data_IF_080383020505
#
_entry.id   IF_080383020505
#
_cell.length_a   1.000
_cell.length_b   1.000
_cell.length_c   1.000
_cell.angle_alpha   90.00
_cell.angle_beta   90.00
_cell.angle_gamma   90.00
#
_symmetry.space_group_name_H-M   'P 1'
#
loop_
_entity.id
_entity.type
_entity.pdbx_description
1 polymer ?
#
# COMPACT_ATOMS: atom_id res chain seq x y z
N UNK A 1 -13.53 48.70 3.67
CA UNK A 1 -13.97 47.71 5.14
C UNK A 1 -13.47 46.22 4.10
N UNK A 2 -14.12 45.89 2.93
CA UNK A 2 -13.90 44.31 2.27
C UNK A 2 -12.88 44.61 1.75
N UNK A 3 -11.70 45.12 1.37
CA UNK A 3 -10.70 44.54 1.25
C UNK A 3 -10.11 44.40 2.24
N UNK A 4 -9.97 44.48 3.11
CA UNK A 4 -8.73 44.11 4.25
C UNK A 4 -9.78 42.94 4.50
N UNK A 5 -10.71 42.57 4.68
CA UNK A 5 -11.34 41.50 5.20
C UNK A 5 -10.96 40.38 3.89
N UNK A 6 -10.92 40.65 2.79
CA UNK A 6 -10.17 39.51 1.33
C UNK A 6 -8.77 39.15 1.57
N UNK A 7 -8.01 40.26 2.27
CA UNK A 7 -6.70 40.09 2.33
C UNK A 7 -6.66 39.25 3.59
N UNK A 8 -6.91 39.60 4.55
CA UNK A 8 -6.94 38.43 6.07
C UNK A 8 -7.42 36.90 5.40
N UNK A 9 -8.39 37.14 4.55
CA UNK A 9 -8.90 35.65 4.61
C UNK A 9 -7.86 35.15 3.59
N UNK A 10 -7.14 35.91 2.66
CA UNK A 10 -5.80 34.85 1.78
C UNK A 10 -5.06 34.90 2.23
N UNK A 11 -4.31 35.86 3.08
CA UNK A 11 -3.15 35.19 4.33
C UNK A 11 -3.29 33.71 5.03
N UNK A 12 -4.80 33.85 5.36
CA UNK A 12 -5.18 32.31 6.64
C UNK A 12 -5.27 31.32 5.82
N UNK A 13 -5.63 31.33 4.46
CA UNK A 13 -5.70 30.58 3.65
C UNK A 13 -4.06 29.84 3.50
N UNK A 14 -3.75 30.80 3.00
CA UNK A 14 -2.27 31.16 2.62
C UNK A 14 -1.21 30.17 3.75
N UNK A 15 -1.08 30.68 5.29
CA UNK A 15 -0.76 30.06 6.06
C UNK A 15 -1.44 28.67 6.39
N UNK A 16 -2.63 28.31 6.37
CA UNK A 16 -3.33 26.85 6.31
C UNK A 16 -2.45 25.78 5.21
N UNK A 17 -2.62 25.96 4.22
CA UNK A 17 -1.56 25.38 3.27
C UNK A 17 -0.11 25.39 3.68
N UNK A 18 0.45 26.17 4.00
CA UNK A 18 1.70 26.22 4.41
C UNK A 18 1.99 25.04 5.51
N UNK A 19 1.03 25.70 6.75
CA UNK A 19 0.79 24.41 7.68
C UNK A 19 0.78 22.69 7.63
N UNK A 20 -0.06 22.74 6.48
CA UNK A 20 -0.15 21.68 6.07
C UNK A 20 0.36 21.12 4.71
N UNK A 21 1.11 21.85 4.01
CA UNK A 21 2.98 21.37 3.65
C UNK A 21 3.39 20.75 4.27
N UNK A 22 3.59 21.37 5.68
CA UNK A 22 4.91 21.45 6.42
C UNK A 22 4.57 20.42 7.19
N UNK A 23 3.61 19.85 7.43
CA UNK A 23 3.09 18.27 8.07
C UNK A 23 1.83 17.98 7.17
N UNK A 24 2.07 16.84 7.08
CA UNK A 24 1.34 15.93 6.56
C UNK A 24 0.26 15.35 7.59
N UNK A 25 -0.90 14.90 7.98
CA UNK A 25 -1.38 14.52 9.16
C UNK A 25 -2.16 13.25 8.52
N UNK A 26 -2.32 12.15 9.39
CA UNK A 26 -3.19 10.72 8.86
C UNK A 26 -4.65 10.85 8.71
N UNK A 27 -5.31 12.20 9.39
CA UNK A 27 -6.30 12.26 8.54
C UNK A 27 -6.83 13.13 7.24
N UNK A 28 -5.47 13.50 6.99
CA UNK A 28 -4.99 14.25 5.20
C UNK A 28 -5.10 12.71 4.37
N UNK A 29 -4.26 11.57 4.54
CA UNK A 29 -4.17 10.25 3.41
C UNK A 29 -5.11 9.56 3.96
N UNK A 30 -5.98 9.24 5.22
CA UNK A 30 -7.39 8.51 5.13
C UNK A 30 -8.53 9.55 4.39
N UNK A 31 -8.37 10.77 4.34
CA UNK A 31 -9.24 11.28 3.40
C UNK A 31 -8.62 11.05 1.92
N UNK A 32 -7.80 11.04 1.64
CA UNK A 32 -7.56 10.61 0.29
C UNK A 32 -7.83 9.39 -0.08
N UNK A 33 -7.43 8.17 0.73
CA UNK A 33 -7.52 6.80 0.53
C UNK A 33 -8.90 6.80 0.50
N UNK A 34 -9.98 7.08 1.34
CA UNK A 34 -11.71 7.37 1.10
C UNK A 34 -11.90 8.09 -0.34
N UNK A 35 -11.82 9.56 -0.83
CA UNK A 35 -11.75 9.38 -1.78
C UNK A 35 -11.54 8.70 -3.07
N UNK A 36 -10.24 8.30 -3.20
CA UNK A 36 -9.80 6.93 -3.94
C UNK A 36 -11.09 5.36 -4.22
N UNK A 37 -11.52 5.59 -2.97
CA UNK A 37 -11.94 4.37 -2.72
C UNK A 37 -11.33 3.00 -2.56
N UNK A 38 -10.35 3.41 -1.76
CA UNK A 38 -9.48 2.55 -1.12
C UNK A 38 -9.86 2.55 0.32
N UNK A 39 -9.85 0.98 0.89
CA UNK A 39 -10.28 0.98 2.24
C UNK A 39 -9.28 0.97 3.11
N UNK A 40 -9.37 1.71 4.00
CA UNK A 40 -7.66 1.64 5.09
C UNK A 40 -8.40 1.08 6.45
N UNK A 41 -7.63 -0.30 6.73
CA UNK A 41 -7.19 -0.52 8.16
C UNK A 41 -6.96 0.00 9.04
N UNK A 42 -5.56 0.95 8.89
CA UNK A 42 -5.49 1.79 9.56
C UNK A 42 -4.49 2.71 8.45
N UNK A 43 -3.60 4.03 8.64
CA UNK A 43 -2.58 4.90 8.97
C UNK A 43 -2.19 5.30 10.15
N UNK A 44 -0.90 5.02 10.02
CA UNK A 44 -0.12 4.83 10.96
C UNK A 44 1.67 5.91 10.79
N UNK A 45 2.03 6.58 11.39
CA UNK A 45 3.06 7.55 11.11
C UNK A 45 4.64 6.47 11.20
N UNK A 46 5.27 6.27 10.42
CA UNK A 46 6.50 5.54 9.81
C UNK A 46 7.83 5.87 10.59
N UNK A 47 7.88 7.41 11.07
CA UNK A 47 9.23 7.46 11.71
C UNK A 47 9.00 9.04 12.65
N UNK A 48 9.29 9.26 13.22
CA UNK A 48 9.99 10.09 14.19
C UNK A 48 9.88 11.49 13.54
N UNK A 49 9.31 12.62 13.67
CA UNK A 49 9.94 13.81 12.92
C UNK A 49 10.81 14.41 13.43
N UNK A 50 12.29 14.27 12.77
CA UNK A 50 13.22 14.74 13.07
C UNK A 50 13.33 16.38 12.73
N UNK A 51 13.22 17.46 14.20
CA UNK A 51 13.28 19.20 13.78
C UNK A 51 14.99 19.15 13.62
N UNK A 52 15.54 18.98 12.65
CA UNK A 52 16.32 19.57 12.17
C UNK A 52 16.07 21.11 10.95
N UNK A 53 16.57 21.95 11.35
CA UNK A 53 15.64 23.51 10.76
C UNK A 53 16.01 23.45 9.22
N UNK A 54 17.01 22.67 8.77
CA UNK A 54 17.71 23.04 7.28
C UNK A 54 16.94 21.68 6.54
N UNK A 55 16.53 20.45 6.95
CA UNK A 55 16.37 19.09 5.98
C UNK A 55 14.67 19.29 5.73
N UNK A 56 14.86 18.70 3.95
CA UNK A 56 13.79 18.51 4.01
C UNK A 56 12.58 17.78 4.62
N UNK A 57 11.43 18.20 4.82
CA UNK A 57 11.07 17.29 6.14
C UNK A 57 10.25 16.40 5.09
N UNK A 58 10.33 15.09 5.00
CA UNK A 58 9.56 14.19 4.58
C UNK A 58 8.82 13.32 5.58
N UNK A 59 7.57 13.25 5.40
CA UNK A 59 6.75 12.55 6.35
C UNK A 59 6.39 11.29 5.46
N UNK A 60 6.49 10.44 6.45
CA UNK A 60 6.14 8.78 5.79
C UNK A 60 5.33 8.11 6.69
N UNK A 61 4.43 7.36 6.02
CA UNK A 61 3.49 6.54 6.90
C UNK A 61 3.17 5.08 6.35
N UNK A 62 2.51 4.22 7.26
CA UNK A 62 2.55 2.66 6.92
C UNK A 62 0.90 2.86 6.57
N UNK A 63 0.22 2.05 5.76
CA UNK A 63 -1.02 1.99 5.65
C UNK A 63 -0.80 0.28 5.50
N UNK A 64 -2.07 0.04 6.44
CA UNK A 64 -2.63 -1.30 6.59
C UNK A 64 -3.69 -1.33 5.65
N UNK A 65 -4.06 -2.17 4.99
CA UNK A 65 -5.03 -2.57 3.92
C UNK A 65 -5.89 -3.72 3.80
N UNK A 66 -6.29 -4.00 3.06
CA UNK A 66 -7.04 -5.38 3.32
C UNK A 66 -6.43 -5.82 1.33
N UNK A 67 -6.04 -6.88 1.62
CA UNK A 67 -5.35 -7.57 0.55
C UNK A 67 -5.90 -7.39 -0.97
N UNK A 68 -7.50 -7.31 -0.84
CA UNK A 68 -8.02 -6.67 -2.38
C UNK A 68 -7.53 -5.07 -2.62
N UNK A 69 -7.05 -4.60 -1.58
CA UNK A 69 -7.15 -2.39 -1.98
C UNK A 69 -5.85 -2.50 -2.22
N UNK A 70 -4.43 -3.60 -2.34
CA UNK A 70 -3.17 -3.74 -2.56
C UNK A 70 -3.07 -2.98 -4.01
N UNK A 71 -3.87 -3.23 -5.03
CA UNK A 71 -3.67 -3.20 -6.37
C UNK A 71 -4.02 -1.79 -6.42
N UNK A 72 -5.56 -0.99 -6.02
CA UNK A 72 -5.61 0.73 -5.92
C UNK A 72 -4.37 1.34 -5.19
N UNK A 73 -3.95 0.58 -3.97
CA UNK A 73 -2.38 1.31 -3.56
C UNK A 73 -1.48 1.43 -3.99
N UNK A 74 -0.96 0.19 -4.96
CA UNK A 74 0.46 0.31 -5.67
C UNK A 74 -0.41 1.23 -7.10
N UNK A 75 -0.97 1.33 -6.92
CA UNK A 75 -1.45 2.20 -8.45
C UNK A 75 -0.89 3.76 -8.78
N UNK A 76 0.14 3.83 -9.41
CA UNK A 76 0.40 5.20 -9.57
C UNK A 76 -0.28 6.13 -9.26
N UNK A 77 -1.21 6.28 -10.28
CA UNK A 77 -1.98 7.09 -10.86
C UNK A 77 -2.96 7.85 -9.36
N UNK A 78 -3.31 6.55 -8.52
CA UNK A 78 -3.79 7.00 -7.30
C UNK A 78 -3.63 7.94 -6.18
N UNK A 79 -1.83 7.82 -6.79
CA UNK A 79 -1.28 9.50 -5.94
C UNK A 79 -0.91 10.18 -6.29
N UNK A 80 -0.28 11.60 -5.72
CA UNK A 80 0.03 12.73 -6.67
C UNK A 80 1.40 12.30 -6.97
N UNK A 81 1.99 13.24 -7.50
CA UNK A 81 3.15 12.87 -8.55
C UNK A 81 4.70 13.42 -7.00
N UNK A 82 3.81 13.75 -5.89
CA UNK A 82 5.46 13.87 -5.24
C UNK A 82 5.34 12.74 -4.04
N UNK A 83 4.32 11.80 -4.38
CA UNK A 83 3.93 10.98 -3.18
C UNK A 83 4.87 9.69 -4.14
N UNK A 84 5.89 9.03 -2.78
CA UNK A 84 6.21 7.26 -3.14
C UNK A 84 5.71 6.37 -2.30
N UNK A 85 5.01 5.31 -3.25
CA UNK A 85 4.51 4.15 -2.36
C UNK A 85 5.25 3.00 -2.70
N UNK A 86 5.50 1.99 -1.90
CA UNK A 86 6.22 1.28 -2.10
C UNK A 86 5.66 -0.13 -0.66
N UNK A 87 6.00 -1.34 -0.94
CA UNK A 87 5.80 -2.30 -0.02
C UNK A 87 6.55 -2.28 1.38
N UNK A 88 6.27 -2.42 2.49
CA UNK A 88 6.57 -2.25 3.88
C UNK A 88 7.13 -3.33 4.04
N UNK A 89 8.79 -3.98 3.39
CA UNK A 89 9.59 -5.02 4.60
C UNK A 89 9.60 -5.05 6.03
N UNK A 90 8.70 -6.01 6.48
CA UNK A 90 9.77 -5.69 7.89
C UNK A 90 10.88 -6.65 7.96
N UNK A 91 11.54 -6.12 8.63
CA UNK A 91 13.09 -6.13 9.02
C UNK A 91 12.98 -7.93 9.67
N UNK A 92 13.31 -9.00 8.85
CA UNK A 92 13.39 -9.86 8.93
C UNK A 92 14.60 -10.59 9.35
N UNK A 93 15.37 -10.61 10.59
CA UNK A 93 16.50 -11.12 10.36
C UNK A 93 16.91 -12.28 9.98
N UNK A 94 17.92 -11.99 8.97
CA UNK A 94 18.28 -12.95 7.73
C UNK A 94 18.20 -14.43 7.79
N UNK A 95 16.95 -14.63 7.58
CA UNK A 95 17.24 -16.15 6.71
C UNK A 95 15.81 -16.11 6.16
N UNK A 96 15.53 -16.29 4.65
CA UNK A 96 14.77 -16.83 3.97
C UNK A 96 13.64 -16.54 3.92
N UNK A 97 12.61 -15.40 3.80
CA UNK A 97 11.02 -15.45 3.64
C UNK A 97 10.53 -14.69 2.26
N UNK A 98 10.61 -15.44 1.47
CA UNK A 98 9.87 -15.11 0.18
C UNK A 98 8.50 -14.58 0.28
N UNK A 99 8.21 -13.73 0.72
CA UNK A 99 6.88 -12.91 0.97
C UNK A 99 6.62 -12.58 -0.25
N UNK A 100 6.45 -14.05 -1.09
CA UNK A 100 5.63 -13.61 -2.36
C UNK A 100 4.03 -13.87 -2.18
N UNK A 101 2.83 -12.72 -2.22
CA UNK A 101 1.43 -13.58 -2.01
C UNK A 101 0.94 -13.84 -3.04
N UNK A 102 0.85 -15.20 -2.64
CA UNK A 102 0.08 -16.11 -3.88
C UNK A 102 -1.29 -15.02 -4.63
N UNK A 103 -0.78 -14.89 -6.14
CA UNK A 103 -1.55 -14.55 -6.90
C UNK A 103 -2.78 -14.89 -6.97
N UNK A 104 -3.57 -14.38 -6.57
CA UNK A 104 -5.35 -15.01 -6.43
C UNK A 104 -5.68 -15.72 -7.81
N UNK A 105 -6.12 -17.00 -7.46
CA UNK A 105 -6.15 -18.28 -8.42
C UNK A 105 -7.28 -17.93 -8.92
N UNK A 106 -7.13 -17.91 -10.16
CA UNK A 106 -8.16 -17.42 -11.27
C UNK A 106 -8.92 -18.66 -11.39
N UNK A 107 -10.12 -19.25 -10.94
CA UNK A 107 -10.85 -20.29 -11.27
C UNK A 107 -10.92 -20.97 -13.25
N UNK A 108 -10.31 -21.33 -13.50
CA UNK A 108 -10.63 -22.46 -14.52
C UNK A 108 -11.67 -23.19 -14.53
N UNK A 109 -12.86 -22.57 -15.07
CA UNK A 109 -13.81 -23.84 -15.01
C UNK A 109 -13.74 -24.93 -15.24
N UNK A 110 -14.73 -26.14 -15.34
CA UNK A 110 -14.42 -27.24 -15.84
C UNK A 110 -14.77 -27.72 -17.02
N UNK A 111 -13.89 -28.45 -17.93
CA UNK A 111 -14.27 -29.03 -18.77
C UNK A 111 -13.73 -30.60 -18.46
N UNK A 112 -14.66 -31.53 -18.41
CA UNK A 112 -13.88 -33.04 -17.84
C UNK A 112 -13.64 -33.65 -19.54
N UNK A 113 -12.71 -34.28 -19.04
CA UNK A 113 -12.77 -35.95 -20.03
C UNK A 113 -11.91 -36.39 -19.51
N UNK A 114 -12.17 -37.56 -19.45
CA UNK A 114 -12.58 -38.95 -19.52
C UNK A 114 -11.64 -39.97 -19.02
N UNK A 115 -11.83 -40.66 -18.16
CA UNK A 115 -11.21 -42.07 -17.95
C UNK A 115 -9.89 -42.55 -19.09
N UNK A 116 -9.04 -43.52 -18.74
CA UNK A 116 -8.78 -44.76 -18.48
C UNK A 116 -7.90 -45.55 -17.60
N UNK A 117 -8.30 -46.20 -16.75
CA UNK A 117 -8.00 -47.44 -15.57
C UNK A 117 -6.89 -48.01 -16.76
N UNK A 118 -5.79 -48.27 -16.41
CA UNK A 118 -5.32 -49.83 -16.52
C UNK A 118 -4.64 -49.78 -15.30
N UNK A 119 -5.04 -51.11 -14.63
CA UNK A 119 -3.61 -51.24 -14.01
C UNK A 119 -3.11 -52.68 -14.15
N UNK A 120 -1.61 -52.71 -14.08
CA UNK A 120 -0.54 -53.44 -14.03
C UNK A 120 0.20 -54.21 -13.22
N UNK A 121 0.35 -55.02 -12.48
CA UNK A 121 0.75 -55.88 -10.74
C UNK A 121 1.94 -56.21 -11.80
N UNK A 122 3.08 -56.80 -10.81
CA UNK A 122 4.00 -57.22 -10.70
C UNK A 122 5.53 -57.21 -10.90
N UNK A 123 6.57 -56.54 -10.70
CA UNK A 123 7.18 -58.11 -9.91
C UNK A 123 8.34 -57.61 -8.81
N UNK A 124 8.68 -57.96 -7.90
CA UNK A 124 9.85 -57.53 -7.37
C UNK A 124 11.08 -59.07 -8.09
N UNK A 125 12.19 -58.01 -8.38
CA UNK A 125 13.73 -59.30 -8.30
C UNK A 125 15.12 -58.65 -7.91
N UNK A 126 14.84 -58.70 -7.35
CA UNK A 126 16.79 -58.83 -6.69
C UNK A 126 17.92 -59.21 -7.84
N UNK A 127 19.09 -59.13 -6.86
CA UNK A 127 20.63 -59.69 -7.51
C UNK A 127 20.76 -59.08 -8.26
N UNK A 128 22.09 -58.01 -8.20
CA UNK A 128 23.80 -58.32 -7.78
C UNK A 128 24.30 -57.32 -7.43
#
# INVERSE_FOLDING_TARGET
MAAVLNEILDTNKSLANKLTVKYCFNFIIEKHCENRGINLISCNLASKLVENDDDIKYSSFRLCVPAEEYGKVMTASNWPASVVVREWIFNKDNTNSSNTLPNATTNASAMKDVNNTEENSGVSKSDI
#
